data_IF_958695241804
#
_entry.id   IF_958695241804
#
_cell.length_a   1.000
_cell.length_b   1.000
_cell.length_c   1.000
_cell.angle_alpha   90.00
_cell.angle_beta   90.00
_cell.angle_gamma   90.00
#
_symmetry.space_group_name_H-M   'P 1'
#
loop_
_entity.id
_entity.type
_entity.pdbx_description
1 polymer ?
#
# COMPACT_ATOMS: atom_id res chain seq x y z
N UNK A 1 7.02 -13.42 4.64
CA UNK A 1 5.94 -12.77 5.14
C UNK A 1 4.73 -13.35 6.36
N UNK A 2 4.26 -12.60 6.97
CA UNK A 2 3.24 -13.26 7.74
C UNK A 2 1.79 -13.37 6.88
N UNK A 3 1.55 -12.69 6.42
CA UNK A 3 -0.03 -12.07 5.41
C UNK A 3 0.46 -11.60 4.54
N UNK A 4 -0.07 -11.97 2.97
CA UNK A 4 -0.15 -11.26 1.91
C UNK A 4 -1.77 -11.31 1.28
N UNK A 5 -2.63 -10.23 1.50
CA UNK A 5 -3.62 -10.32 0.82
C UNK A 5 -3.68 -9.84 -0.28
N UNK A 6 -4.71 -9.88 -1.44
CA UNK A 6 -5.22 -9.59 -2.79
C UNK A 6 -6.93 -9.43 -3.01
N UNK A 7 -7.40 -8.32 -3.02
CA UNK A 7 -8.73 -8.26 -3.21
C UNK A 7 -8.27 -7.68 -5.14
N UNK A 8 -9.86 -8.11 -5.95
CA UNK A 8 -9.38 -8.10 -7.01
C UNK A 8 -11.51 -8.47 -7.12
N UNK A 9 -11.78 -6.86 -7.58
CA UNK A 9 -13.26 -6.51 -8.19
C UNK A 9 -13.72 -6.07 -9.52
N UNK A 10 -14.35 -6.80 -10.19
CA UNK A 10 -14.37 -6.38 -11.61
C UNK A 10 -15.89 -6.04 -11.30
N UNK A 11 -16.22 -4.73 -11.57
CA UNK A 11 -17.38 -4.13 -11.89
C UNK A 11 -17.70 -3.84 -13.63
N UNK A 12 -17.23 -4.69 -14.64
CA UNK A 12 -17.09 -4.54 -15.87
C UNK A 12 -16.19 -2.95 -16.07
N UNK A 13 -16.50 -1.98 -17.01
CA UNK A 13 -16.10 -0.92 -17.32
C UNK A 13 -16.36 -0.40 -15.95
N UNK A 14 -17.47 -0.21 -15.29
CA UNK A 14 -17.60 0.86 -14.37
C UNK A 14 -16.71 1.12 -13.36
N UNK A 15 -16.44 -0.05 -12.68
CA UNK A 15 -15.25 0.06 -11.69
C UNK A 15 -14.27 -1.22 -12.35
N UNK A 16 -13.15 -1.06 -11.70
CA UNK A 16 -12.36 -2.41 -11.66
C UNK A 16 -10.90 -1.95 -10.21
N UNK A 17 -10.90 -2.73 -9.50
CA UNK A 17 -10.05 -2.70 -8.31
C UNK A 17 -9.19 -3.77 -8.36
N UNK A 18 -7.58 -3.52 -7.70
CA UNK A 18 -6.96 -4.42 -7.52
C UNK A 18 -6.08 -3.23 -6.45
N UNK A 19 -6.10 -4.22 -5.27
CA UNK A 19 -5.77 -3.77 -3.81
C UNK A 19 -5.26 -4.93 -3.31
N UNK A 20 -3.66 -4.45 -2.71
CA UNK A 20 -3.00 -6.10 -2.11
C UNK A 20 -2.12 -5.28 -0.92
N UNK A 21 -1.68 -6.50 0.16
CA UNK A 21 -0.89 -5.48 1.11
C UNK A 21 -0.08 -6.86 0.98
N UNK A 22 1.04 -6.78 1.37
CA UNK A 22 1.99 -7.77 2.12
C UNK A 22 2.46 -7.20 3.28
N UNK A 23 2.35 -8.10 4.33
CA UNK A 23 3.21 -7.79 5.64
C UNK A 23 4.28 -8.24 5.67
N UNK A 24 5.82 -8.06 5.05
CA UNK A 24 7.10 -8.97 6.23
C UNK A 24 6.48 -9.42 7.39
N UNK A 25 7.48 -10.93 7.56
CA UNK A 25 7.31 -10.95 8.87
C UNK A 25 7.63 -9.99 9.71
N UNK A 26 7.45 -9.91 10.98
CA UNK A 26 7.91 -9.16 12.32
C UNK A 26 9.60 -8.97 12.44
N UNK A 27 10.25 -10.16 12.18
CA UNK A 27 11.73 -9.85 12.25
C UNK A 27 12.07 -9.66 11.44
N UNK A 28 12.39 -9.06 10.62
CA UNK A 28 12.67 -8.72 9.62
C UNK A 28 12.66 -7.17 9.53
N UNK A 29 11.79 -6.40 10.34
CA UNK A 29 11.51 -5.03 10.41
C UNK A 29 11.48 -4.29 8.81
N UNK A 30 10.92 -4.49 8.13
CA UNK A 30 10.52 -3.96 7.17
C UNK A 30 9.12 -3.37 6.73
N UNK A 31 8.97 -2.07 5.73
CA UNK A 31 7.88 -1.31 5.64
C UNK A 31 7.18 -2.56 4.78
N UNK A 32 5.61 -1.97 5.20
CA UNK A 32 4.27 -2.78 4.40
C UNK A 32 4.41 -2.50 3.11
N UNK A 33 4.53 -3.61 1.75
CA UNK A 33 4.06 -3.18 0.63
C UNK A 33 2.60 -3.49 0.37
N UNK A 34 2.57 -1.44 0.19
CA UNK A 34 0.96 -1.20 -0.09
C UNK A 34 0.56 -0.98 -1.29
N UNK A 35 -0.46 -1.69 -2.23
CA UNK A 35 -0.60 -1.11 -3.68
C UNK A 35 -2.55 -1.26 -3.54
N UNK A 36 -2.43 -0.33 -4.62
CA UNK A 36 -4.09 -0.04 -4.43
C UNK A 36 -4.28 0.83 -5.82
N UNK A 37 -5.01 0.04 -6.76
CA UNK A 37 -5.02 0.36 -8.26
C UNK A 37 -6.43 0.53 -8.81
N UNK A 38 -6.92 1.43 -9.05
CA UNK A 38 -8.77 1.79 -9.51
C UNK A 38 -8.73 2.79 -10.50
N UNK A 39 -9.51 1.34 -11.29
CA UNK A 39 -10.26 1.96 -12.35
C UNK A 39 -11.56 2.19 -12.72
N UNK A 40 -11.80 3.44 -13.18
CA UNK A 40 -13.05 4.49 -12.79
C UNK A 40 -13.45 4.30 -14.42
N UNK A 41 -14.86 3.93 -15.18
CA UNK A 41 -15.26 4.13 -16.55
C UNK A 41 -14.51 3.94 -17.43
N UNK A 42 -13.48 2.92 -17.10
CA UNK A 42 -11.98 2.85 -18.03
C UNK A 42 -11.30 4.23 -18.60
N UNK A 43 -12.11 5.55 -17.84
CA UNK A 43 -11.39 7.09 -18.27
C UNK A 43 -10.80 7.93 -17.21
N UNK A 44 -11.00 6.75 -16.26
CA UNK A 44 -10.03 7.70 -14.84
C UNK A 44 -9.34 6.33 -13.91
N UNK A 45 -8.07 7.26 -13.33
CA UNK A 45 -7.43 6.08 -12.76
C UNK A 45 -6.67 6.31 -11.71
N UNK A 46 -6.43 5.72 -11.01
CA UNK A 46 -6.01 5.99 -9.78
C UNK A 46 -5.40 5.26 -8.91
N UNK A 47 -3.38 5.20 -8.72
CA UNK A 47 -2.55 4.14 -8.39
C UNK A 47 -1.92 4.76 -7.22
N UNK A 48 -1.72 3.63 -6.78
CA UNK A 48 -0.86 3.89 -5.19
C UNK A 48 0.10 2.60 -5.22
N UNK A 49 1.01 2.70 -5.22
CA UNK A 49 2.00 1.72 -5.01
C UNK A 49 3.06 1.94 -3.87
N UNK A 50 3.53 1.67 -2.59
CA UNK A 50 4.23 1.92 -1.73
C UNK A 50 4.74 0.88 -1.03
N UNK A 51 5.80 1.60 -0.03
CA UNK A 51 6.59 1.08 0.59
C UNK A 51 6.02 1.87 2.40
N UNK A 52 5.37 1.32 2.28
CA UNK A 52 4.58 1.77 3.56
C UNK A 52 5.60 1.74 4.84
N UNK A 53 6.12 3.10 5.37
CA UNK A 53 6.63 2.80 6.90
C UNK A 53 6.13 2.52 8.35
N UNK A 54 7.10 1.61 9.29
CA UNK A 54 5.76 1.58 10.40
C UNK A 54 6.69 1.56 11.25
N UNK A 55 7.65 2.50 11.54
CA UNK A 55 8.32 3.14 12.75
C UNK A 55 7.55 4.39 13.26
N UNK A 56 7.59 4.64 14.29
CA UNK A 56 6.96 5.98 14.95
C UNK A 56 7.29 7.58 14.47
N UNK A 57 8.65 7.40 14.00
CA UNK A 57 9.36 8.45 13.19
C UNK A 57 9.75 7.54 11.73
N UNK A 58 8.10 8.35 11.11
CA UNK A 58 8.44 7.47 9.45
C UNK A 58 8.97 7.92 8.75
N UNK A 59 9.27 9.06 8.56
CA UNK A 59 10.73 10.02 8.00
C UNK A 59 11.87 8.91 8.21
N UNK A 60 12.65 8.75 9.29
CA UNK A 60 13.44 7.79 9.76
C UNK A 60 13.58 6.29 9.20
N UNK A 61 12.51 5.76 9.10
CA UNK A 61 12.30 4.69 8.58
C UNK A 61 12.06 4.60 7.40
N UNK A 62 11.58 5.22 6.49
CA UNK A 62 10.90 5.83 5.28
C UNK A 62 12.93 6.16 4.56
N UNK A 63 13.41 7.12 5.06
CA UNK A 63 14.67 7.59 4.63
C UNK A 63 15.63 6.10 4.46
N UNK A 64 15.52 4.79 5.22
CA UNK A 64 16.06 3.63 4.87
C UNK A 64 15.99 3.08 3.46
N UNK A 65 14.86 3.43 3.07
CA UNK A 65 14.90 2.65 1.63
C UNK A 65 14.74 3.65 0.26
N UNK A 66 14.75 5.18 0.92
CA UNK A 66 14.96 6.03 -0.22
C UNK A 66 15.82 6.06 -1.88
N UNK A 67 17.05 5.61 -0.77
CA UNK A 67 17.91 5.37 -1.89
C UNK A 67 17.96 4.20 -3.41
N UNK A 68 16.98 3.49 -2.70
CA UNK A 68 16.56 1.80 -3.80
C UNK A 68 15.22 2.49 -4.51
N UNK A 69 14.11 2.84 -3.83
CA UNK A 69 12.92 3.60 -4.59
C UNK A 69 13.35 5.14 -5.33
N UNK A 70 13.56 5.91 -5.04
CA UNK A 70 13.74 6.81 -5.82
C UNK A 70 14.52 6.57 -7.15
N UNK A 71 15.37 5.91 -7.23
CA UNK A 71 15.74 5.61 -8.86
C UNK A 71 14.63 4.72 -9.46
N UNK A 72 13.31 4.17 -8.83
CA UNK A 72 12.56 3.66 -9.75
C UNK A 72 11.46 4.78 -9.93
N UNK A 73 11.45 5.23 -9.26
CA UNK A 73 10.24 6.61 -9.18
C UNK A 73 10.76 7.47 -10.34
N UNK A 74 11.79 8.03 -10.14
CA UNK A 74 12.30 9.02 -10.94
C UNK A 74 12.48 8.45 -12.27
N UNK A 75 11.61 7.32 -12.74
CA UNK A 75 11.95 6.91 -14.33
C UNK A 75 10.49 7.60 -14.66
N UNK A 76 9.58 7.92 -13.90
CA UNK A 76 8.30 8.08 -14.12
C UNK A 76 7.58 8.53 -13.70
N UNK A 77 7.51 9.99 -15.00
CA UNK A 77 7.01 11.44 -14.36
C UNK A 77 5.17 11.05 -14.01
N UNK A 78 4.85 10.49 -14.85
CA UNK A 78 3.42 10.43 -14.68
C UNK A 78 3.27 9.31 -13.38
N UNK A 79 3.73 9.37 -12.45
CA UNK A 79 3.40 8.45 -11.54
C UNK A 79 4.01 9.27 -10.19
N UNK A 80 3.90 10.49 -9.92
CA UNK A 80 5.04 11.05 -9.07
C UNK A 80 3.73 12.62 -9.10
N UNK A 81 2.60 11.94 -8.84
CA UNK A 81 1.40 12.95 -8.52
C UNK A 81 1.24 13.17 -6.65
N UNK A 82 0.65 13.80 -6.14
CA UNK A 82 0.56 14.35 -4.63
C UNK A 82 -0.47 13.88 -4.01
N UNK A 83 -1.20 13.18 -3.24
CA UNK A 83 -2.45 13.06 -2.52
C UNK A 83 -2.86 14.44 -2.19
N UNK A 84 -4.12 14.13 -1.84
CA UNK A 84 -4.54 15.13 -0.94
C UNK A 84 -5.04 14.78 -0.02
N UNK A 85 -4.88 16.18 1.29
CA UNK A 85 -4.64 15.83 2.72
C UNK A 85 -6.04 16.20 3.05
N UNK A 86 -7.05 15.32 2.23
CA UNK A 86 -8.30 15.06 2.94
C UNK A 86 -8.62 14.00 3.06
N UNK A 87 -7.91 12.85 2.80
CA UNK A 87 -8.29 11.41 2.71
C UNK A 87 -7.41 10.82 4.00
N UNK A 88 -6.26 11.09 3.51
CA UNK A 88 -5.16 10.63 4.54
C UNK A 88 -4.36 11.52 5.25
N UNK A 89 -3.71 10.99 6.51
CA UNK A 89 -2.83 12.52 7.02
C UNK A 89 -1.36 11.51 6.06
N UNK A 90 -1.00 12.59 5.18
CA UNK A 90 0.36 12.28 4.19
C UNK A 90 1.17 12.08 4.99
N UNK A 91 1.54 12.38 6.16
CA UNK A 91 2.58 11.66 6.88
C UNK A 91 2.54 10.65 8.30
N UNK A 92 1.40 9.47 8.08
CA UNK A 92 1.21 8.62 8.94
C UNK A 92 1.36 7.49 7.58
N UNK A 93 1.73 6.71 7.82
CA UNK A 93 2.18 5.21 6.78
C UNK A 93 2.55 5.59 5.71
N UNK A 94 2.65 6.23 5.23
CA UNK A 94 3.56 6.86 3.77
C UNK A 94 4.90 7.06 3.66
N UNK A 95 5.36 6.50 2.47
CA UNK A 95 7.08 7.22 2.24
C UNK A 95 6.69 8.23 0.89
N UNK A 96 8.34 8.83 0.91
CA UNK A 96 8.19 10.08 0.29
C UNK A 96 8.15 9.63 -1.07
N UNK A 97 8.68 7.81 -1.12
CA UNK A 97 9.28 7.65 -2.40
C UNK A 97 7.83 6.95 -2.96
N UNK A 98 6.25 7.12 -2.20
CA UNK A 98 5.30 6.41 -2.47
C UNK A 98 5.21 7.02 -4.36
N UNK A 99 4.88 6.06 -5.18
CA UNK A 99 3.78 6.16 -6.34
C UNK A 99 2.64 6.55 -6.05
N UNK A 100 2.37 7.84 -6.48
CA UNK A 100 0.92 8.08 -6.56
C UNK A 100 0.34 8.81 -7.95
N UNK A 101 -0.59 8.44 -8.57
CA UNK A 101 -0.72 8.80 -9.64
C UNK A 101 -2.59 8.61 -9.79
N UNK A 102 -2.67 10.22 -10.16
CA UNK A 102 -4.13 9.92 -10.77
C UNK A 102 -4.01 10.69 -12.35
N UNK A 103 -4.31 9.50 -13.45
CA UNK A 103 -4.78 9.97 -14.60
C UNK A 103 -5.50 9.42 -15.37
N UNK A 104 -5.90 9.92 -16.79
CA UNK A 104 -6.90 9.61 -17.87
C UNK A 104 -6.59 9.02 -19.36
N UNK A 105 -5.76 9.42 -19.54
CA UNK A 105 -5.11 8.30 -20.82
C UNK A 105 -4.71 6.73 -19.81
N UNK A 106 -5.53 5.36 -20.40
CA UNK A 106 -5.27 4.13 -19.91
C UNK A 106 -4.00 3.67 -20.68
N UNK A 107 -3.00 4.56 -21.61
CA UNK A 107 -1.70 3.59 -21.93
C UNK A 107 -0.53 3.60 -20.77
N UNK A 108 -0.79 4.95 -19.51
CA UNK A 108 -0.40 4.75 -18.21
C UNK A 108 0.22 3.67 -18.07
N UNK A 109 -1.09 3.14 -18.35
CA UNK A 109 -0.93 1.47 -17.37
C UNK A 109 0.03 0.87 -17.58
N UNK A 110 0.30 0.47 -18.98
CA UNK A 110 1.30 -0.49 -19.63
C UNK A 110 2.67 0.05 -19.38
N UNK A 111 2.45 1.19 -20.26
CA UNK A 111 3.69 1.96 -20.59
C UNK A 111 4.46 2.51 -19.08
N UNK A 112 3.90 2.76 -17.97
CA UNK A 112 4.49 2.98 -16.59
C UNK A 112 3.79 2.46 -15.37
N UNK A 113 2.81 2.20 -15.34
CA UNK A 113 2.36 1.87 -13.79
C UNK A 113 2.59 0.49 -13.65
N UNK A 114 2.48 -0.45 -14.82
CA UNK A 114 2.87 -2.15 -14.85
C UNK A 114 4.40 -2.03 -14.47
N UNK A 115 5.03 -1.88 -14.94
CA UNK A 115 6.76 -1.80 -15.02
C UNK A 115 7.46 -1.33 -13.72
N UNK A 116 6.72 0.21 -13.27
CA UNK A 116 6.51 0.76 -11.49
C UNK A 116 6.40 -0.49 -10.94
N UNK A 117 5.28 -1.15 -10.98
CA UNK A 117 4.82 -1.74 -9.98
C UNK A 117 5.51 -3.17 -9.68
N UNK A 118 5.74 -3.69 -11.13
CA UNK A 118 6.82 -4.88 -10.71
C UNK A 118 8.16 -4.49 -10.26
N UNK A 119 9.12 -3.31 -10.72
CA UNK A 119 10.15 -2.55 -10.15
C UNK A 119 9.82 -2.64 -8.36
N UNK A 120 8.98 -2.45 -7.67
CA UNK A 120 9.04 -2.11 -6.51
C UNK A 120 7.92 -3.55 -6.17
N UNK A 121 7.93 -4.64 -6.74
CA UNK A 121 7.75 -5.88 -6.12
C UNK A 121 9.06 -6.37 -5.96
N UNK A 122 9.64 -6.54 -6.80
CA UNK A 122 11.10 -7.04 -7.11
C UNK A 122 11.94 -6.44 -5.87
N UNK A 123 11.88 -5.14 -5.81
CA UNK A 123 12.62 -4.97 -4.88
C UNK A 123 12.51 -4.81 -3.31
N UNK A 124 10.81 -5.32 -3.07
CA UNK A 124 10.39 -5.45 -1.64
C UNK A 124 10.67 -7.13 -1.63
N UNK A 125 10.58 -7.92 -2.30
CA UNK A 125 10.87 -9.36 -2.25
C UNK A 125 12.01 -9.13 -2.54
N UNK A 126 13.26 -8.76 -3.11
CA UNK A 126 14.47 -8.77 -2.34
C UNK A 126 14.62 -8.29 -1.11
N UNK A 127 14.26 -7.05 -0.52
CA UNK A 127 14.56 -6.98 0.90
C UNK A 127 14.10 -8.20 1.87
N UNK A 128 12.62 -8.67 1.50
CA UNK A 128 12.99 -10.26 2.17
C UNK A 128 13.62 -11.19 2.56
N UNK A 129 14.48 -11.26 1.57
CA UNK A 129 15.14 -12.09 1.34
C UNK A 129 16.84 -11.93 1.34
N UNK A 130 17.13 -10.63 2.12
CA UNK A 130 18.44 -10.15 2.25
C UNK A 130 18.35 -9.44 3.70
N UNK A 131 17.13 -9.15 4.07
CA UNK A 131 17.44 -8.51 5.52
C UNK A 131 17.44 -10.11 6.75
N UNK A 132 18.11 -9.89 7.51
CA UNK A 132 18.82 -10.61 8.47
C UNK A 132 17.77 -10.81 9.01
N UNK A 133 16.97 -11.69 9.97
CA UNK A 133 16.08 -11.80 10.90
C UNK A 133 16.67 -11.01 12.12
N UNK A 134 16.12 -10.35 13.09
CA UNK A 134 16.21 -9.79 14.42
C UNK A 134 16.45 -10.69 15.19
N UNK A 135 17.56 -10.84 16.33
CA UNK A 135 17.51 -11.68 17.23
C UNK A 135 17.21 -11.23 18.64
N UNK A 136 16.52 -10.25 18.82
CA UNK A 136 16.04 -9.79 20.09
C UNK A 136 14.46 -9.85 19.94
N UNK A 137 13.57 -10.78 20.71
CA UNK A 137 12.14 -10.93 20.42
C UNK A 137 11.83 -9.55 21.02
N UNK A 138 12.06 -8.60 21.59
CA UNK A 138 11.28 -7.33 21.85
C UNK A 138 11.29 -6.66 20.74
N UNK A 139 12.56 -6.31 19.41
CA UNK A 139 12.60 -5.91 18.60
C UNK A 139 11.52 -6.65 18.03
N UNK A 140 11.23 -7.79 17.57
CA UNK A 140 10.21 -8.74 16.42
C UNK A 140 9.11 -8.06 17.22
N UNK A 141 8.42 -7.92 18.69
CA UNK A 141 7.34 -7.70 19.45
C UNK A 141 7.29 -6.18 18.80
N UNK A 142 8.23 -5.50 19.29
CA UNK A 142 8.31 -4.04 18.65
C UNK A 142 7.48 -3.86 16.81
N UNK A 143 7.73 -4.61 16.23
CA UNK A 143 7.33 -4.37 14.77
C UNK A 143 6.10 -5.15 14.95
N UNK A 144 5.61 -6.68 14.99
CA UNK A 144 4.40 -6.48 15.28
C UNK A 144 3.45 -5.51 15.76
N UNK A 145 3.82 -5.00 17.01
CA UNK A 145 2.99 -4.19 17.65
C UNK A 145 2.41 -2.87 16.21
N UNK A 146 3.62 -2.55 15.68
CA UNK A 146 3.57 -1.55 14.84
C UNK A 146 2.65 -1.84 13.19
N UNK A 147 2.52 -3.24 13.08
CA UNK A 147 2.05 -3.78 12.01
C UNK A 147 0.63 -3.41 12.32
N UNK A 148 0.04 -3.65 13.60
CA UNK A 148 -1.31 -3.88 13.95
C UNK A 148 -1.28 -2.35 14.00
N UNK A 149 -0.88 -1.20 14.55
CA UNK A 149 -0.84 -0.44 14.89
C UNK A 149 -1.17 0.63 13.25
N UNK A 150 -0.78 0.03 12.20
CA UNK A 150 -0.65 0.16 10.82
C UNK A 150 -2.47 0.01 10.11
N UNK A 151 -2.43 -1.30 10.77
CA UNK A 151 -4.06 -2.25 10.53
C UNK A 151 -5.28 -1.06 11.22
N UNK A 152 -4.98 -0.62 12.36
CA UNK A 152 -6.19 -0.13 13.30
C UNK A 152 -6.37 1.33 12.58
N UNK A 153 -5.03 2.03 11.99
CA UNK A 153 -4.99 3.43 11.37
C UNK A 153 -5.38 3.22 9.96
N UNK A 154 -5.61 2.30 9.08
CA UNK A 154 -6.11 1.72 7.73
C UNK A 154 -7.39 1.57 7.70
N UNK A 155 -7.89 1.03 8.83
CA UNK A 155 -8.86 0.38 9.11
C UNK A 155 -10.44 1.69 9.57
N UNK A 156 -9.96 2.65 10.00
CA UNK A 156 -10.27 4.03 10.41
C UNK A 156 -10.82 5.01 9.08
N UNK A 157 -9.86 4.75 8.34
CA UNK A 157 -9.52 5.93 7.16
C UNK A 157 -9.78 5.56 5.70
N UNK A 158 -9.75 3.81 5.69
CA UNK A 158 -10.39 3.18 4.40
C UNK A 158 -11.25 4.08 3.44
N UNK A 159 -11.29 4.69 2.47
CA UNK A 159 -11.86 5.85 1.84
C UNK A 159 -12.11 4.82 0.95
N UNK A 160 -12.68 3.25 1.18
CA UNK A 160 -13.14 2.54 0.25
C UNK A 160 -14.61 1.93 1.06
N UNK A 161 -14.11 2.36 2.33
CA UNK A 161 -15.59 1.75 3.42
C UNK A 161 -16.97 2.36 2.74
N UNK A 162 -17.12 3.48 1.95
CA UNK A 162 -18.54 3.90 1.38
C UNK A 162 -18.80 2.94 0.16
N UNK A 163 -17.63 2.93 -0.50
CA UNK A 163 -17.79 2.21 -2.23
C UNK A 163 -18.41 0.61 -1.58
N UNK A 164 -17.52 0.18 -0.61
CA UNK A 164 -17.99 -1.04 -0.30
C UNK A 164 -19.55 -1.21 0.11
N UNK A 165 -19.91 -0.13 1.32
CA UNK A 165 -21.53 0.17 1.87
C UNK A 165 -22.34 -0.15 1.14
N UNK A 166 -21.77 0.73 0.05
CA UNK A 166 -23.06 1.11 -1.42
C UNK A 166 -23.19 -0.45 -2.09
N UNK A 167 -22.50 -1.10 -2.25
CA UNK A 167 -22.68 -2.29 -3.37
C UNK A 167 -22.72 -3.58 -2.71
N UNK A 168 -22.76 -4.07 -0.95
CA UNK A 168 -22.65 -4.42 -0.23
C UNK A 168 -23.38 -4.92 1.18
N UNK A 169 -23.43 -3.44 0.90
CA UNK A 169 -24.21 -3.42 2.43
C UNK A 169 -23.04 -2.98 3.40
N UNK A 170 -23.89 -2.41 4.17
CA UNK A 170 -22.64 -1.98 5.96
C UNK A 170 -22.03 -2.75 6.52
N UNK A 171 -23.17 -3.93 7.29
CA UNK A 171 -22.55 -4.55 7.84
C UNK A 171 -21.49 -5.87 6.99
N UNK A 172 -21.31 -6.44 5.54
CA UNK A 172 -20.59 -6.79 4.94
C UNK A 172 -19.50 -6.18 4.37
N UNK A 173 -19.48 -4.64 4.56
CA UNK A 173 -18.45 -3.52 4.38
C UNK A 173 -17.40 -3.95 5.75
N UNK A 174 -17.83 -3.37 7.04
CA UNK A 174 -17.23 -3.46 8.42
C UNK A 174 -16.69 -4.89 8.35
N UNK A 175 -17.30 -5.96 8.07
CA UNK A 175 -16.80 -7.45 8.39
C UNK A 175 -15.59 -7.86 7.29
N UNK A 176 -15.69 -7.13 6.19
CA UNK A 176 -14.46 -6.96 4.79
C UNK A 176 -13.29 -6.27 5.41
N UNK A 177 -13.75 -5.08 5.77
CA UNK A 177 -12.26 -3.93 6.46
C UNK A 177 -12.01 -4.42 7.71
N UNK A 178 -12.78 -4.76 8.65
CA UNK A 178 -12.08 -5.23 9.91
C UNK A 178 -11.88 -6.45 9.93
N UNK A 179 -12.41 -7.54 9.44
CA UNK A 179 -11.94 -8.54 9.50
C UNK A 179 -10.91 -9.71 8.53
N UNK A 180 -10.67 -8.55 7.49
CA UNK A 180 -10.06 -9.23 6.18
C UNK A 180 -8.70 -8.39 5.76
N UNK A 181 -9.29 -6.90 5.43
CA UNK A 181 -8.46 -5.94 5.19
C UNK A 181 -7.57 -6.12 6.39
N UNK A 182 -7.82 -5.51 7.24
CA UNK A 182 -6.82 -5.15 8.25
C UNK A 182 -7.59 -5.87 9.61
N UNK A 183 -7.23 -6.80 9.37
CA UNK A 183 -7.73 -8.29 10.70
C UNK A 183 -6.83 -8.18 11.76
N UNK A 184 -5.75 -7.25 12.08
CA UNK A 184 -5.31 -6.61 13.21
C UNK A 184 -5.85 -5.26 13.64
N UNK A 185 -6.89 -5.06 13.11
CA UNK A 185 -7.01 -3.51 13.69
C UNK A 185 -8.30 -3.42 15.09
#
# INVERSE_FOLDING_TARGET
YRKIRMTYYDAGDAVQVFNSVWYPDAKYNLPVLGIDLLSFNRKKYLAIVDFQPLHPDEDSHSTIYEHILKPIKEKYDNLKGRMSSKFYDETQFFSKEMLFARFEDGKIVNDDLFPAFKSYVETHVDLVKNTPQAKNPQDVQHVFERQQAYDTYSADRDPAAGLFAAMFGKEWAEDFIYDFLFSLS
#
